data_IF_387080695135
#
_entry.id   IF_387080695135
#
_cell.length_a   1.000
_cell.length_b   1.000
_cell.length_c   1.000
_cell.angle_alpha   90.00
_cell.angle_beta   90.00
_cell.angle_gamma   90.00
#
_symmetry.space_group_name_H-M   'P 1'
#
loop_
_entity.id
_entity.type
_entity.pdbx_description
1 polymer ?
#
# COMPACT_ATOMS: atom_id res chain seq x y z
N UNK A 1 2.44 -5.07 -26.28
CA UNK A 1 3.00 -6.71 -25.21
C UNK A 1 2.37 -6.16 -23.96
N UNK A 2 1.39 -6.91 -23.30
CA UNK A 2 1.24 -6.85 -22.10
C UNK A 2 1.45 -7.80 -21.23
N UNK A 3 2.98 -7.58 -20.45
CA UNK A 3 3.48 -8.70 -19.67
C UNK A 3 2.78 -8.33 -18.08
N UNK A 4 2.63 -10.12 -17.65
CA UNK A 4 1.95 -9.65 -16.47
C UNK A 4 2.01 -8.64 -15.48
N UNK A 5 1.40 -8.39 -14.88
CA UNK A 5 1.28 -7.48 -13.10
C UNK A 5 2.15 -8.61 -12.55
N UNK A 6 3.20 -7.54 -11.70
CA UNK A 6 3.83 -8.14 -10.43
C UNK A 6 3.01 -8.31 -9.49
N UNK A 7 2.92 -9.92 -8.94
CA UNK A 7 2.49 -9.99 -7.19
C UNK A 7 3.49 -9.47 -6.83
N UNK A 8 3.14 -8.88 -5.12
CA UNK A 8 4.14 -8.60 -4.28
C UNK A 8 3.80 -9.04 -3.00
N UNK A 9 4.78 -9.52 -2.33
CA UNK A 9 4.62 -9.98 -0.88
C UNK A 9 5.19 -8.82 0.08
N UNK A 10 4.88 -8.51 1.33
CA UNK A 10 5.73 -7.72 1.60
C UNK A 10 5.61 -8.66 3.13
N UNK A 11 7.19 -8.25 3.65
CA UNK A 11 7.94 -9.01 4.60
C UNK A 11 8.71 -8.16 5.91
N UNK A 12 8.20 -6.83 5.58
CA UNK A 12 8.60 -6.09 6.47
C UNK A 12 8.13 -5.78 7.33
N UNK A 13 7.74 -6.82 8.34
CA UNK A 13 6.90 -6.76 9.84
C UNK A 13 7.57 -7.38 10.94
N UNK A 14 9.12 -7.25 11.04
CA UNK A 14 10.06 -7.29 11.87
C UNK A 14 10.79 -8.84 11.90
N UNK A 15 10.16 -9.63 10.56
CA UNK A 15 11.39 -10.89 10.64
C UNK A 15 12.16 -11.18 10.61
N UNK A 16 13.11 -12.23 10.72
CA UNK A 16 14.35 -12.52 10.91
C UNK A 16 15.11 -12.70 8.88
N UNK A 17 14.55 -11.74 8.34
CA UNK A 17 14.42 -11.85 6.79
C UNK A 17 15.45 -11.26 6.65
N UNK A 18 16.46 -10.97 6.81
CA UNK A 18 17.85 -10.30 6.75
C UNK A 18 17.65 -9.20 5.79
N UNK A 19 16.65 -8.46 6.32
CA UNK A 19 16.43 -7.06 5.70
C UNK A 19 15.44 -6.81 4.20
N UNK A 20 14.76 -8.07 3.71
CA UNK A 20 13.96 -7.94 2.73
C UNK A 20 12.40 -6.86 2.97
N UNK A 21 12.40 -5.99 2.20
CA UNK A 21 10.88 -5.30 2.60
C UNK A 21 9.80 -5.96 1.81
N UNK A 22 9.96 -6.42 0.22
CA UNK A 22 9.50 -6.89 -0.49
C UNK A 22 9.89 -7.70 -0.66
N UNK A 23 9.15 -9.12 -1.78
CA UNK A 23 9.13 -10.12 -2.96
C UNK A 23 8.40 -9.53 -3.60
N UNK A 24 9.23 -9.53 -5.37
CA UNK A 24 8.64 -9.25 -5.95
C UNK A 24 8.15 -10.33 -7.01
N UNK A 25 6.95 -10.95 -7.19
CA UNK A 25 7.30 -12.42 -8.26
C UNK A 25 6.60 -11.49 -10.08
N UNK A 26 6.76 -11.85 -11.18
CA UNK A 26 6.93 -11.58 -12.26
C UNK A 26 7.31 -12.61 -13.49
N UNK A 27 6.47 -13.12 -14.37
CA UNK A 27 7.50 -14.14 -15.45
C UNK A 27 7.80 -15.25 -15.04
N UNK A 28 7.86 -15.69 -13.74
CA UNK A 28 8.37 -16.83 -12.87
C UNK A 28 9.78 -16.63 -12.16
N UNK A 29 10.19 -14.73 -12.23
CA UNK A 29 11.08 -14.11 -11.77
C UNK A 29 11.02 -13.77 -10.09
N UNK A 30 11.83 -14.20 -9.57
CA UNK A 30 11.51 -13.55 -7.29
C UNK A 30 12.76 -12.46 -7.83
N UNK A 31 12.34 -11.29 -7.69
CA UNK A 31 13.27 -9.92 -7.44
C UNK A 31 12.57 -9.65 -5.46
N UNK A 32 13.99 -9.55 -4.95
CA UNK A 32 13.67 -8.95 -3.76
C UNK A 32 14.27 -7.24 -3.91
N UNK A 33 13.24 -7.11 -2.56
CA UNK A 33 13.37 -5.51 -2.79
C UNK A 33 14.18 -4.76 -1.11
N UNK A 34 15.06 -4.14 -1.25
CA UNK A 34 15.18 -3.50 0.11
C UNK A 34 14.80 -2.30 -0.02
N UNK A 35 14.19 -1.48 0.85
CA UNK A 35 14.13 0.31 1.16
C UNK A 35 14.51 0.38 2.07
N UNK A 36 15.92 1.37 2.43
CA UNK A 36 16.26 1.79 3.16
C UNK A 36 16.43 3.00 3.42
N UNK A 37 15.95 3.62 4.13
CA UNK A 37 15.77 5.24 5.22
C UNK A 37 17.09 5.42 5.72
N UNK A 38 18.17 5.87 5.27
CA UNK A 38 19.35 6.13 6.11
C UNK A 38 19.20 7.71 6.82
N UNK A 39 19.47 8.08 7.90
CA UNK A 39 19.79 9.08 8.28
C UNK A 39 21.46 9.61 7.92
N UNK A 40 21.86 8.95 6.70
CA UNK A 40 23.39 9.85 6.04
C UNK A 40 23.06 9.64 4.75
N UNK A 41 23.43 10.36 3.98
CA UNK A 41 23.01 10.50 2.76
C UNK A 41 23.49 9.60 1.30
N UNK A 42 23.97 8.53 2.15
CA UNK A 42 24.98 7.68 0.86
C UNK A 42 24.68 6.14 1.66
N UNK A 43 24.26 5.31 0.86
CA UNK A 43 24.41 3.86 0.74
C UNK A 43 25.50 3.12 0.76
N UNK A 44 26.15 2.44 1.53
CA UNK A 44 27.89 2.28 1.43
C UNK A 44 27.17 0.56 0.57
N UNK A 45 28.70 -0.17 -0.50
CA UNK A 45 28.60 -1.10 -1.33
C UNK A 45 28.56 -2.67 0.18
N UNK A 46 28.32 -2.14 1.57
CA UNK A 46 28.51 -3.59 2.76
C UNK A 46 26.89 -4.05 2.35
N UNK A 47 26.03 -2.91 2.62
CA UNK A 47 24.86 -3.41 2.11
C UNK A 47 24.31 -4.31 0.86
N UNK A 48 24.93 -3.90 -0.06
CA UNK A 48 24.96 -4.14 -1.38
C UNK A 48 25.39 -5.84 -1.72
N UNK A 49 26.41 -5.76 -1.03
CA UNK A 49 27.16 -7.46 -0.96
C UNK A 49 25.82 -8.26 0.05
N UNK A 50 25.42 -7.45 0.98
CA UNK A 50 24.69 -8.46 1.83
C UNK A 50 23.28 -8.74 0.70
N UNK A 51 22.45 -7.83 0.42
CA UNK A 51 21.84 -7.96 -0.39
C UNK A 51 22.14 -8.90 -1.80
N UNK A 52 22.91 -8.80 -2.00
CA UNK A 52 23.46 -9.73 -3.48
C UNK A 52 23.39 -11.37 -2.94
N UNK A 53 24.10 -11.42 -1.69
CA UNK A 53 24.30 -12.64 -0.62
C UNK A 53 22.74 -13.13 -0.45
N UNK A 54 21.69 -12.77 -0.65
CA UNK A 54 20.36 -13.10 -0.26
C UNK A 54 19.99 -13.81 -1.21
N UNK A 55 20.29 -13.89 -3.02
CA UNK A 55 20.10 -14.20 -4.32
C UNK A 55 19.83 -15.90 -3.63
N UNK A 56 21.08 -16.22 -3.81
CA UNK A 56 20.95 -17.96 -3.47
C UNK A 56 20.27 -18.44 -2.87
N UNK A 57 20.23 -17.89 -1.16
CA UNK A 57 19.36 -18.30 -0.12
C UNK A 57 17.47 -18.40 0.03
N UNK A 58 17.21 -17.63 -0.69
CA UNK A 58 16.15 -17.11 -1.35
C UNK A 58 15.59 -17.34 -2.89
N UNK A 59 16.58 -18.30 -3.44
CA UNK A 59 16.30 -18.77 -5.34
C UNK A 59 15.80 -17.67 -5.71
N UNK A 60 16.21 -16.05 -5.77
CA UNK A 60 15.99 -15.21 -5.98
C UNK A 60 16.62 -14.74 -7.29
N UNK A 61 16.42 -14.05 -8.58
CA UNK A 61 16.83 -13.92 -10.03
C UNK A 61 17.58 -12.55 -9.77
N UNK A 62 16.73 -11.46 -8.95
CA UNK A 62 17.79 -10.06 -8.96
C UNK A 62 17.60 -9.41 -7.63
N UNK A 63 18.13 -8.79 -7.12
CA UNK A 63 17.59 -7.54 -5.89
C UNK A 63 17.81 -5.90 -6.52
N UNK A 64 16.92 -5.37 -5.94
CA UNK A 64 16.70 -4.35 -5.88
C UNK A 64 16.44 -3.30 -4.16
N UNK A 65 17.75 -2.56 -4.25
CA UNK A 65 17.72 -1.53 -3.20
C UNK A 65 17.45 -0.13 -3.57
N UNK A 66 16.69 0.15 -2.83
CA UNK A 66 16.11 1.49 -2.74
C UNK A 66 15.99 2.68 -1.72
N UNK A 67 16.94 3.68 -1.87
CA UNK A 67 17.37 4.90 -0.67
C UNK A 67 16.81 5.67 -1.49
N UNK A 68 16.36 7.38 -0.37
CA UNK A 68 16.39 8.60 -0.97
C UNK A 68 17.28 9.06 -1.01
N UNK A 69 18.72 8.53 -0.62
CA UNK A 69 19.60 8.82 -0.51
C UNK A 69 20.46 8.26 -2.10
N UNK A 70 21.88 8.54 -2.19
CA UNK A 70 22.90 8.25 -3.17
C UNK A 70 23.64 7.14 -2.72
N UNK A 71 24.14 6.61 -3.90
CA UNK A 71 25.27 5.41 -3.29
C UNK A 71 26.67 5.52 -3.29
N UNK A 72 27.70 4.92 -2.72
CA UNK A 72 29.16 5.21 -2.90
C UNK A 72 29.36 4.72 -4.10
N UNK A 73 30.52 5.10 -5.12
CA UNK A 73 31.14 4.65 -6.23
C UNK A 73 31.88 3.35 -6.15
N UNK A 74 31.87 2.36 -4.78
CA UNK A 74 32.03 1.49 -4.43
C UNK A 74 30.95 0.52 -4.35
N UNK A 75 29.58 0.61 -4.36
CA UNK A 75 28.48 0.50 -4.50
C UNK A 75 27.88 -0.13 -6.00
N UNK A 76 28.12 1.01 -7.03
CA UNK A 76 28.15 1.50 -7.99
C UNK A 76 28.84 -0.02 -8.65
N UNK A 77 30.19 0.09 -8.80
CA UNK A 77 31.01 -0.80 -9.09
C UNK A 77 30.56 -2.21 -8.80
N UNK A 78 30.28 -2.31 -7.59
CA UNK A 78 29.95 -3.67 -7.23
C UNK A 78 28.17 -4.06 -8.20
N UNK A 79 27.61 -3.26 -8.24
CA UNK A 79 26.64 -4.01 -9.06
C UNK A 79 26.79 -3.81 -10.64
N UNK A 80 27.56 -3.22 -10.90
CA UNK A 80 28.15 -3.08 -12.46
C UNK A 80 28.11 -4.79 -13.07
N UNK A 81 27.08 -5.40 -13.67
CA UNK A 81 26.83 -6.63 -14.57
C UNK A 81 26.70 -7.80 -13.55
N UNK A 82 25.70 -7.29 -12.47
CA UNK A 82 25.12 -8.18 -11.78
C UNK A 82 23.64 -8.10 -11.71
N UNK A 83 22.80 -9.00 -11.30
CA UNK A 83 21.32 -8.87 -11.50
C UNK A 83 20.88 -7.74 -9.97
N UNK A 84 21.38 -6.56 -9.91
CA UNK A 84 21.50 -5.62 -8.56
C UNK A 84 21.13 -4.23 -9.14
N UNK A 85 19.79 -3.57 -8.73
CA UNK A 85 19.46 -2.70 -9.47
C UNK A 85 19.41 -1.63 -8.73
N UNK A 86 19.83 -0.69 -8.11
CA UNK A 86 20.36 0.71 -7.53
C UNK A 86 19.28 1.51 -8.02
N UNK A 87 18.72 1.47 -6.61
CA UNK A 87 17.12 3.18 -6.80
C UNK A 87 17.88 4.14 -6.12
N UNK A 88 18.19 5.13 -6.26
CA UNK A 88 18.86 6.51 -5.68
C UNK A 88 17.24 7.35 -5.52
N UNK A 89 17.22 8.00 -5.05
CA UNK A 89 16.41 8.95 -4.36
C UNK A 89 16.09 10.25 -5.62
N UNK A 90 16.44 10.43 -6.44
CA UNK A 90 16.54 10.90 -7.63
C UNK A 90 15.82 9.70 -8.85
N UNK A 91 16.45 9.13 -9.11
CA UNK A 91 15.60 7.60 -9.64
C UNK A 91 14.32 7.68 -8.94
N UNK A 92 13.92 7.19 -8.16
CA UNK A 92 12.69 7.13 -6.64
C UNK A 92 11.71 8.23 -7.41
N UNK A 93 12.37 9.02 -7.29
CA UNK A 93 11.26 10.59 -7.14
C UNK A 93 10.51 10.28 -8.85
N UNK A 94 11.41 10.01 -9.65
CA UNK A 94 11.68 9.88 -11.10
C UNK A 94 10.30 8.99 -11.84
N UNK A 95 10.33 7.96 -10.98
CA UNK A 95 9.58 6.56 -10.96
C UNK A 95 8.03 7.14 -10.52
N UNK A 96 8.02 7.88 -9.11
CA UNK A 96 6.96 8.31 -8.44
C UNK A 96 6.31 9.29 -9.34
N UNK A 97 7.12 10.07 -10.03
CA UNK A 97 6.04 10.95 -11.05
C UNK A 97 5.86 10.36 -12.37
N UNK A 98 6.08 9.64 -12.86
CA UNK A 98 6.16 8.96 -14.15
C UNK A 98 4.98 7.74 -14.05
N UNK A 99 4.42 7.95 -12.75
CA UNK A 99 3.08 6.73 -12.23
C UNK A 99 1.85 7.62 -12.30
N UNK A 100 2.41 9.03 -11.12
CA UNK A 100 1.34 10.45 -11.25
C UNK A 100 1.26 10.71 -12.74
N UNK A 101 1.88 10.67 -13.46
CA UNK A 101 1.44 11.35 -15.34
C UNK A 101 0.94 10.08 -15.67
N UNK A 102 1.08 8.88 -15.48
CA UNK A 102 0.73 8.06 -15.93
C UNK A 102 -1.05 7.54 -15.50
N UNK A 103 -0.99 8.04 -14.04
CA UNK A 103 -2.74 7.80 -13.84
C UNK A 103 -3.53 9.01 -13.84
N UNK A 104 -2.61 10.44 -13.98
CA UNK A 104 -3.21 11.64 -14.64
C UNK A 104 -3.91 11.26 -15.91
N UNK A 105 -3.03 11.07 -17.11
CA UNK A 105 -3.39 10.93 -18.60
C UNK A 105 -3.73 9.70 -19.55
N UNK A 106 -3.88 8.48 -18.12
CA UNK A 106 -5.03 8.10 -18.67
C UNK A 106 -6.30 8.66 -18.40
N UNK A 107 -7.37 8.66 -19.77
CA UNK A 107 -8.44 9.07 -19.55
C UNK A 107 -9.48 7.84 -18.95
N UNK A 108 -9.98 8.26 -17.67
CA UNK A 108 -10.88 7.12 -16.71
C UNK A 108 -11.29 5.85 -17.66
N UNK A 109 -10.88 4.97 -17.28
CA UNK A 109 -11.55 3.83 -18.24
C UNK A 109 -13.14 4.23 -18.10
N UNK A 110 -13.76 4.27 -19.23
CA UNK A 110 -15.00 4.34 -19.11
C UNK A 110 -15.73 3.38 -18.63
N UNK A 111 -16.01 3.22 -17.23
CA UNK A 111 -16.90 2.09 -16.27
C UNK A 111 -17.64 1.45 -17.32
N UNK A 112 -17.53 0.64 -17.87
CA UNK A 112 -18.49 -0.38 -18.43
C UNK A 112 -18.71 -0.76 -17.42
N UNK A 113 -19.66 -0.10 -16.49
CA UNK A 113 -20.65 -0.90 -15.34
C UNK A 113 -20.86 -2.10 -15.62
N UNK A 114 -20.20 -3.01 -14.88
CA UNK A 114 -20.82 -4.56 -15.22
C UNK A 114 -22.39 -4.80 -14.68
N UNK A 115 -23.07 -4.75 -15.41
CA UNK A 115 -24.42 -4.98 -15.35
C UNK A 115 -24.65 -6.80 -15.33
N UNK A 116 -24.22 -6.95 -13.95
CA UNK A 116 -24.66 -8.05 -13.46
C UNK A 116 -26.01 -7.97 -12.88
N UNK A 117 -26.41 -8.40 -13.59
CA UNK A 117 -28.06 -8.67 -13.19
C UNK A 117 -27.33 -10.46 -11.89
N UNK A 118 -27.48 -10.21 -10.66
CA UNK A 118 -27.81 -11.44 -10.06
C UNK A 118 -28.29 -11.19 -8.39
N UNK A 119 -29.71 -11.30 -8.16
CA UNK A 119 -30.26 -11.67 -7.30
C UNK A 119 -29.54 -12.29 -6.14
N UNK A 120 -29.90 -11.28 -4.97
CA UNK A 120 -29.66 -12.26 -3.72
C UNK A 120 -28.43 -12.88 -3.14
N UNK A 121 -28.28 -12.30 -1.96
CA UNK A 121 -28.08 -12.91 -0.51
C UNK A 121 -26.80 -12.64 0.56
N UNK A 122 -26.98 -11.77 1.25
CA UNK A 122 -25.86 -11.78 2.74
C UNK A 122 -25.17 -10.83 2.75
N UNK A 123 -24.99 -9.94 3.28
CA UNK A 123 -24.23 -9.24 4.92
C UNK A 123 -23.42 -8.83 4.54
N UNK A 124 -23.67 -7.38 5.01
CA UNK A 124 -22.98 -6.79 6.01
C UNK A 124 -21.55 -5.73 5.15
N UNK A 125 -22.07 -4.50 5.30
CA UNK A 125 -21.95 -3.37 6.21
C UNK A 125 -22.16 -1.59 5.61
N UNK A 126 -23.50 -1.41 5.71
CA UNK A 126 -23.79 -0.19 5.55
C UNK A 126 -24.17 0.46 6.99
N UNK A 127 -23.11 1.65 7.37
CA UNK A 127 -23.47 2.32 8.20
C UNK A 127 -24.75 3.08 7.89
N UNK A 128 -25.53 3.04 8.81
CA UNK A 128 -26.93 3.55 8.83
C UNK A 128 -27.75 4.12 9.83
N UNK A 129 -27.41 5.21 9.55
CA UNK A 129 -28.45 6.12 11.03
C UNK A 129 -29.86 5.47 11.56
N UNK A 130 -29.38 4.36 11.86
CA UNK A 130 -30.78 3.55 12.23
C UNK A 130 -30.45 3.47 13.99
N UNK A 131 -31.55 3.48 15.19
CA UNK A 131 -31.66 3.41 16.35
C UNK A 131 -31.36 2.00 16.79
N UNK A 132 -30.35 1.52 17.20
CA UNK A 132 -30.41 0.30 17.76
C UNK A 132 -31.57 -0.51 18.72
N UNK A 133 -32.41 0.85 18.99
CA UNK A 133 -33.20 -0.39 19.96
C UNK A 133 -34.52 -0.70 18.81
N UNK A 134 -34.93 0.24 18.13
CA UNK A 134 -35.91 0.22 17.21
C UNK A 134 -35.85 0.29 15.71
N UNK A 135 -35.01 0.14 15.40
CA UNK A 135 -34.50 0.45 13.92
C UNK A 135 -34.98 1.54 12.89
N UNK A 136 -35.59 2.87 14.04
CA UNK A 136 -36.29 3.76 13.37
C UNK A 136 -35.16 5.10 12.78
N UNK A 137 -35.08 5.90 11.94
CA UNK A 137 -34.35 6.75 11.73
C UNK A 137 -33.44 8.10 13.28
N UNK A 138 -32.18 8.33 13.27
CA UNK A 138 -31.95 8.91 14.20
C UNK A 138 -31.43 10.25 13.96
N UNK A 139 -32.02 11.26 14.37
CA UNK A 139 -32.03 12.77 14.14
C UNK A 139 -31.38 13.35 14.86
N UNK A 140 -30.73 14.71 14.55
CA UNK A 140 -30.34 15.41 15.53
C UNK A 140 -30.81 16.15 16.64
N UNK A 141 -30.66 16.54 17.42
CA UNK A 141 -31.44 17.04 18.52
C UNK A 141 -30.28 17.78 19.63
N UNK A 142 -30.80 18.66 20.53
CA UNK A 142 -29.84 19.42 21.05
C UNK A 142 -30.64 19.61 22.49
N UNK A 143 -29.72 18.90 23.40
CA UNK A 143 -29.46 18.94 24.94
C UNK A 143 -29.90 20.41 25.35
N UNK A 144 -30.97 20.50 25.93
CA UNK A 144 -30.94 21.88 26.68
C UNK A 144 -30.60 22.26 27.45
N UNK A 145 -29.51 21.19 28.42
CA UNK A 145 -28.90 21.40 29.82
C UNK A 145 -27.75 22.20 29.15
N UNK A 146 -26.66 21.24 28.18
CA UNK A 146 -25.65 21.79 28.32
C UNK A 146 -25.35 22.14 26.29
N UNK A 147 -26.27 22.58 25.82
CA UNK A 147 -26.60 22.81 24.34
C UNK A 147 -26.11 22.34 23.36
N UNK A 148 -25.54 21.05 23.83
CA UNK A 148 -24.40 20.25 23.14
C UNK A 148 -25.31 19.31 21.77
N UNK A 149 -25.32 19.06 20.22
CA UNK A 149 -26.20 18.35 19.82
C UNK A 149 -26.07 16.72 19.80
N UNK A 150 -26.69 15.99 20.26
CA UNK A 150 -27.00 14.27 19.65
C UNK A 150 -27.23 13.89 19.10
N UNK A 151 -27.23 12.44 18.44
CA UNK A 151 -28.15 11.85 17.47
C UNK A 151 -29.31 11.03 18.31
N UNK A 152 -30.30 11.33 18.70
CA UNK A 152 -31.77 10.78 18.98
C UNK A 152 -32.44 10.01 18.34
N UNK A 153 -33.40 8.99 18.69
CA UNK A 153 -34.36 8.55 17.74
C UNK A 153 -35.50 9.40 17.52
N UNK A 154 -36.24 9.21 16.33
CA UNK A 154 -36.79 9.85 16.11
C UNK A 154 -38.50 9.92 16.81
N UNK A 155 -38.70 8.66 16.83
CA UNK A 155 -39.73 7.81 17.71
C UNK A 155 -39.90 8.31 19.17
N UNK A 156 -38.74 9.40 19.73
CA UNK A 156 -38.87 10.23 20.83
C UNK A 156 -40.41 10.46 21.57
N UNK A 157 -41.12 10.42 22.25
CA UNK A 157 -40.48 9.91 23.51
C UNK A 157 -40.56 8.34 23.98
N UNK A 158 -40.90 7.07 22.85
CA UNK A 158 -41.45 5.98 22.92
C UNK A 158 -40.49 5.29 23.00
N UNK A 159 -39.56 5.56 22.22
CA UNK A 159 -37.95 4.71 21.85
C UNK A 159 -37.17 6.17 22.13
N UNK A 160 -36.18 5.74 23.31
CA UNK A 160 -34.79 6.54 24.09
C UNK A 160 -33.86 5.97 23.64
N UNK A 161 -33.13 5.48 21.98
CA UNK A 161 -32.33 4.88 21.58
C UNK A 161 -31.64 6.17 21.08
N UNK A 162 -30.45 6.33 21.19
CA UNK A 162 -28.98 7.21 20.93
C UNK A 162 -28.35 6.49 20.03
N UNK A 163 -27.49 7.43 19.33
CA UNK A 163 -26.13 6.57 18.07
C UNK A 163 -25.12 5.86 19.70
#
# INVERSE_FOLDING_TARGET
>A
MGGLPYSVEETGLGGADGGIDLILRKDNRRTLVQCKQWKRQQVGVSVVREMFGLLAHHQAHAVKIACIGTYTKDAERFAEGKPIELISGEQLLKMIQAVQQQVAAQPAPSRIEPTFTSTSAASAAVATSSCARCGSALVQRRNRRTSENFLGCSQFPKCKGNA
#
